data_IF_133182219084
#
_entry.id   IF_133182219084
#
_cell.length_a   1.000
_cell.length_b   1.000
_cell.length_c   1.000
_cell.angle_alpha   90.00
_cell.angle_beta   90.00
_cell.angle_gamma   90.00
#
_symmetry.space_group_name_H-M   'P 1'
#
loop_
_entity.id
_entity.type
_entity.pdbx_description
1 polymer ?
#
# COMPACT_ATOMS: atom_id res chain seq x y z
N UNK A 1 -13.47 3.69 21.35
CA UNK A 1 -12.76 4.09 20.22
C UNK A 1 -13.06 3.41 18.81
N UNK A 2 -13.32 4.46 18.06
CA UNK A 2 -13.73 4.03 16.59
C UNK A 2 -12.32 2.95 15.86
N UNK A 3 -12.71 1.67 15.41
CA UNK A 3 -12.03 0.74 14.90
C UNK A 3 -12.35 0.05 13.07
N UNK A 4 -12.07 2.06 12.86
CA UNK A 4 -12.28 2.01 11.66
C UNK A 4 -11.00 1.72 10.73
N UNK A 5 -10.78 1.61 9.42
CA UNK A 5 -10.02 0.97 8.57
C UNK A 5 -8.74 2.08 8.63
N UNK A 6 -7.44 1.76 9.27
CA UNK A 6 -6.41 2.99 9.34
C UNK A 6 -5.88 3.19 8.93
N UNK A 7 -4.73 3.85 7.98
CA UNK A 7 -3.60 3.71 7.03
C UNK A 7 -2.48 3.28 8.32
N UNK A 8 -1.51 2.62 8.19
CA UNK A 8 -0.56 1.93 9.08
C UNK A 8 1.07 2.26 8.67
N UNK A 9 1.00 4.14 7.89
CA UNK A 9 2.17 4.08 7.49
C UNK A 9 2.29 4.91 8.79
N UNK A 10 3.91 5.04 9.19
CA UNK A 10 4.45 6.32 10.10
C UNK A 10 4.21 7.55 9.74
N UNK A 11 4.03 8.23 10.87
CA UNK A 11 3.60 9.93 10.04
C UNK A 11 4.95 10.22 9.09
N UNK A 12 4.44 11.25 8.36
CA UNK A 12 5.24 11.51 7.13
C UNK A 12 4.84 10.29 6.23
N UNK A 13 4.76 9.25 5.93
CA UNK A 13 4.64 8.54 4.58
C UNK A 13 3.19 8.09 4.53
N UNK A 14 3.31 8.06 3.66
CA UNK A 14 1.77 7.16 2.49
C UNK A 14 1.83 5.86 3.01
N UNK A 15 0.35 5.56 3.11
CA UNK A 15 -0.35 4.31 3.31
C UNK A 15 -0.41 3.76 2.22
N UNK A 16 -0.10 2.48 1.60
CA UNK A 16 -0.38 1.67 0.61
C UNK A 16 -0.55 0.47 0.98
N UNK A 17 -1.09 -0.41 0.46
CA UNK A 17 -1.34 -1.84 0.60
C UNK A 17 -1.47 -2.79 -1.02
N UNK A 18 -0.96 -3.79 -1.25
CA UNK A 18 -0.64 -4.12 -1.98
C UNK A 18 -1.17 -5.66 -2.10
N UNK A 19 -2.11 -6.12 -3.18
CA UNK A 19 -2.95 -6.74 -2.99
C UNK A 19 -1.46 -8.33 -3.32
N UNK A 20 -0.96 -9.55 -2.88
CA UNK A 20 -0.50 -10.38 -3.16
C UNK A 20 -1.40 -11.97 -3.18
N UNK A 21 -1.40 -12.66 -3.82
CA UNK A 21 -1.54 -13.99 -3.68
C UNK A 21 -2.30 -14.39 -2.51
N UNK A 22 -0.67 -14.18 -1.55
CA UNK A 22 -1.21 -15.07 -0.59
C UNK A 22 -1.47 -13.97 0.82
N UNK A 23 -2.13 -12.49 0.60
CA UNK A 23 -2.84 -11.89 1.43
C UNK A 23 -2.08 -10.31 1.03
N UNK A 24 -2.53 -9.38 1.61
CA UNK A 24 -2.15 -7.70 1.45
C UNK A 24 -1.21 -7.55 2.75
N UNK A 25 -0.60 -6.91 1.76
CA UNK A 25 1.15 -6.38 2.07
C UNK A 25 0.33 -5.16 2.41
N UNK A 26 0.46 -4.34 3.53
CA UNK A 26 0.55 -3.02 4.07
C UNK A 26 2.20 -2.12 4.14
N UNK A 27 2.13 -1.12 3.66
CA UNK A 27 3.29 -0.49 3.52
C UNK A 27 3.19 0.93 3.89
N UNK A 28 4.34 1.63 3.88
CA UNK A 28 4.56 2.81 4.70
C UNK A 28 5.24 3.50 3.75
N UNK A 29 5.38 4.17 2.55
CA UNK A 29 6.44 4.88 1.58
C UNK A 29 5.95 6.39 1.22
N UNK A 30 7.10 6.93 0.76
CA UNK A 30 7.00 8.22 0.29
C UNK A 30 6.38 8.87 -1.05
N UNK A 31 6.63 7.69 -1.85
CA UNK A 31 6.24 7.73 -3.18
C UNK A 31 5.69 6.19 -3.61
N UNK A 32 4.85 6.45 -4.90
CA UNK A 32 4.34 5.09 -5.52
C UNK A 32 5.45 4.05 -5.71
N UNK A 33 6.59 4.65 -6.21
CA UNK A 33 7.41 3.90 -6.90
C UNK A 33 8.76 3.50 -5.12
N UNK A 34 8.51 4.38 -4.27
CA UNK A 34 9.24 3.37 -3.29
C UNK A 34 8.06 2.17 -2.45
N UNK A 35 6.82 2.66 -2.65
CA UNK A 35 5.82 1.41 -2.09
C UNK A 35 5.93 0.22 -3.25
N UNK A 36 5.86 0.58 -4.57
CA UNK A 36 6.13 -0.77 -5.30
C UNK A 36 8.08 -1.28 -4.75
N UNK A 37 9.00 -0.71 -4.65
CA UNK A 37 10.25 -0.96 -3.89
C UNK A 37 9.75 -1.82 -2.45
N UNK A 38 9.05 -1.37 -1.70
CA UNK A 38 8.89 -2.09 -0.76
C UNK A 38 8.36 -3.37 -0.66
N UNK A 39 7.10 -3.48 -1.62
CA UNK A 39 6.18 -4.82 -1.76
C UNK A 39 7.58 -5.75 -2.44
N UNK A 40 7.71 -5.17 -3.24
CA UNK A 40 8.68 -6.28 -4.39
C UNK A 40 9.65 -6.78 -3.12
N UNK A 41 10.58 -6.44 -2.12
CA UNK A 41 11.48 -6.55 -1.15
C UNK A 41 10.45 -7.79 -0.40
N UNK A 42 9.30 -7.64 -0.34
CA UNK A 42 8.32 -8.11 0.84
C UNK A 42 7.53 -9.81 -0.10
N UNK A 43 8.06 -9.90 -1.53
CA UNK A 43 7.62 -10.46 -2.10
C UNK A 43 8.40 -11.93 -2.42
N UNK A 44 8.20 -13.04 -2.34
CA UNK A 44 9.04 -14.59 -2.31
C UNK A 44 9.24 -14.30 -3.63
N UNK A 45 8.65 -14.48 -5.10
CA UNK A 45 8.41 -14.73 -6.41
C UNK A 45 8.15 -13.56 -7.16
N UNK A 46 8.41 -13.50 -8.31
CA UNK A 46 8.05 -12.50 -9.21
C UNK A 46 8.12 -10.74 -8.82
N UNK A 47 7.66 -10.35 -9.53
CA UNK A 47 8.37 -8.80 -9.04
C UNK A 47 6.70 -7.94 -8.76
N UNK A 48 6.99 -6.57 -8.07
CA UNK A 48 5.68 -5.93 -7.75
C UNK A 48 5.12 -5.16 -8.55
N UNK A 49 4.09 -5.17 -9.03
CA UNK A 49 3.33 -4.47 -10.42
C UNK A 49 2.30 -2.83 -9.39
N UNK A 50 2.21 -1.60 -10.32
CA UNK A 50 1.26 -0.95 -9.76
C UNK A 50 0.08 -1.54 -9.47
N UNK A 51 -0.48 -2.57 -10.68
CA UNK A 51 -1.83 -3.02 -11.06
C UNK A 51 -2.38 -3.36 -9.82
N UNK A 52 -1.59 -4.27 -8.65
CA UNK A 52 -2.25 -4.43 -7.56
C UNK A 52 -1.74 -3.56 -6.15
N UNK A 53 -1.32 -2.73 -6.37
CA UNK A 53 -0.74 -1.43 -5.36
C UNK A 53 -2.27 -0.49 -4.74
N UNK A 54 -2.48 -0.35 -3.91
CA UNK A 54 -3.64 0.69 -3.53
C UNK A 54 -2.82 1.98 -2.80
N UNK A 55 -3.88 2.79 -2.62
CA UNK A 55 -2.99 3.95 -2.05
C UNK A 55 -4.64 4.85 -0.80
N UNK A 56 -4.00 4.82 0.07
CA UNK A 56 -4.78 5.16 1.23
C UNK A 56 -5.65 6.59 0.59
N UNK A 57 -6.52 6.78 0.92
CA UNK A 57 -7.26 7.74 0.60
C UNK A 57 -7.96 8.31 1.49
N UNK A 58 -7.46 9.61 2.21
CA UNK A 58 -7.87 9.93 3.36
C UNK A 58 -9.41 11.17 3.08
N UNK A 59 -9.90 11.22 2.01
CA UNK A 59 -10.99 11.83 1.75
C UNK A 59 -12.08 10.73 1.70
N UNK A 60 -11.73 9.51 1.44
CA UNK A 60 -13.39 8.65 0.92
C UNK A 60 -12.76 7.95 2.10
N UNK A 61 -11.99 7.35 3.03
CA UNK A 61 -11.73 6.18 3.64
C UNK A 61 -11.17 5.12 3.42
N UNK A 62 -10.83 5.28 2.13
CA UNK A 62 -10.87 3.87 1.53
C UNK A 62 -9.34 3.72 0.93
N UNK A 63 -9.00 2.60 0.55
CA UNK A 63 -7.84 2.41 0.14
C UNK A 63 -8.78 2.40 -1.98
N UNK A 64 -7.74 2.63 -2.49
CA UNK A 64 -8.23 3.12 -4.08
C UNK A 64 -6.50 2.90 -4.79
N UNK A 65 -7.00 2.07 -6.33
CA UNK A 65 -6.26 1.70 -7.09
C UNK A 65 -4.84 2.89 -7.14
N UNK A 66 -3.56 2.97 -7.71
CA UNK A 66 -3.12 3.74 -8.04
C UNK A 66 -3.06 3.66 -9.27
N UNK A 67 -3.01 5.24 -9.84
CA UNK A 67 -3.37 5.81 -11.06
C UNK A 67 -1.86 5.75 -11.33
N UNK A 68 -0.96 5.80 -12.42
CA UNK A 68 0.04 6.01 -12.80
C UNK A 68 -0.15 6.75 -13.91
#
# INVERSE_FOLDING_TARGET
MNHTERPCAAAGLTSYRYADRYGTIMIGATSTQDALNEADRSLTQGAATVERLEIWNALTGLYEKVKE
#
